data_IF_875619009976
#
_entry.id   IF_875619009976
#
_cell.length_a   1.000
_cell.length_b   1.000
_cell.length_c   1.000
_cell.angle_alpha   90.00
_cell.angle_beta   90.00
_cell.angle_gamma   90.00
#
_symmetry.space_group_name_H-M   'P 1'
#
loop_
_entity.id
_entity.type
_entity.pdbx_description
1 polymer ?
#
# COMPACT_ATOMS: atom_id res chain seq x y z
N UNK A 1 6.34 -21.55 -8.84
CA UNK A 1 5.10 -21.43 -8.32
C UNK A 1 3.93 -21.34 -8.94
N UNK A 2 3.87 -20.15 -10.07
CA UNK A 2 2.74 -20.84 -10.59
C UNK A 2 2.64 -21.64 -12.01
N UNK A 3 3.65 -22.59 -11.67
CA UNK A 3 3.97 -24.05 -12.74
C UNK A 3 3.26 -24.87 -11.65
N UNK A 4 3.11 -25.13 -10.30
CA UNK A 4 2.30 -25.54 -9.58
C UNK A 4 1.57 -25.30 -8.57
N UNK A 5 1.07 -24.17 -8.81
CA UNK A 5 -0.30 -23.31 -8.34
C UNK A 5 -1.10 -22.79 -8.82
N UNK A 6 -2.44 -22.86 -8.83
CA UNK A 6 -3.45 -21.07 -9.34
C UNK A 6 -3.30 -20.33 -8.45
N UNK A 7 -3.23 -19.07 -8.98
CA UNK A 7 -3.01 -17.68 -8.11
C UNK A 7 -4.14 -17.86 -6.98
N UNK A 8 -5.47 -18.61 -7.04
CA UNK A 8 -6.38 -18.62 -6.09
C UNK A 8 -6.12 -19.58 -4.79
N UNK A 9 -4.94 -20.14 -5.12
CA UNK A 9 -4.04 -21.41 -3.91
C UNK A 9 -2.81 -20.84 -3.15
N UNK A 10 -2.49 -19.54 -3.75
CA UNK A 10 -1.32 -18.58 -3.34
C UNK A 10 -1.45 -17.56 -2.41
N UNK A 11 -1.61 -17.24 -0.97
CA UNK A 11 -1.48 -16.24 0.22
C UNK A 11 -0.10 -15.66 0.71
N UNK A 12 0.05 -14.85 -0.10
CA UNK A 12 1.16 -13.68 -0.14
C UNK A 12 0.77 -13.17 1.10
N UNK A 13 1.50 -13.05 2.23
CA UNK A 13 1.61 -12.68 3.33
C UNK A 13 1.75 -10.99 3.18
N UNK A 14 1.14 -10.06 3.94
CA UNK A 14 1.56 -9.09 3.86
C UNK A 14 0.74 -8.50 5.55
N UNK A 15 1.48 -8.81 6.57
CA UNK A 15 1.14 -8.34 7.81
C UNK A 15 0.18 -7.13 8.33
N UNK A 16 0.45 -6.12 7.57
CA UNK A 16 -0.29 -4.82 7.82
C UNK A 16 -1.50 -5.00 7.21
N UNK A 17 -1.85 -6.01 5.74
CA UNK A 17 -3.46 -6.03 5.64
C UNK A 17 -4.13 -6.85 6.97
N UNK A 18 -3.54 -7.39 7.73
CA UNK A 18 -4.23 -7.74 8.94
C UNK A 18 -4.54 -7.41 9.82
N UNK A 19 -4.30 -6.07 10.02
CA UNK A 19 -4.35 -4.73 11.27
C UNK A 19 -5.62 -4.24 10.83
N UNK A 20 -6.33 -4.66 12.23
CA UNK A 20 -8.11 -4.01 12.11
C UNK A 20 -8.46 -2.74 11.67
N UNK A 21 -7.11 -1.87 11.58
CA UNK A 21 -7.13 -0.06 11.24
C UNK A 21 -7.10 -0.26 9.82
N UNK A 22 -6.59 -1.20 9.31
CA UNK A 22 -6.07 -1.08 7.73
C UNK A 22 -7.30 -1.81 6.92
N UNK A 23 -7.95 -3.06 7.68
CA UNK A 23 -9.05 -3.18 6.97
C UNK A 23 -10.43 -2.34 7.69
N UNK A 24 -10.75 -1.26 8.29
CA UNK A 24 -11.28 -0.71 8.72
C UNK A 24 -11.59 0.46 7.09
N UNK A 25 -10.48 0.45 6.48
CA UNK A 25 -10.50 1.65 5.41
C UNK A 25 -11.27 1.84 4.34
N UNK A 26 -11.25 0.16 4.19
CA UNK A 26 -12.48 -0.22 2.66
C UNK A 26 -14.10 0.34 3.36
N UNK A 27 -14.29 -0.07 4.43
CA UNK A 27 -15.66 0.18 5.74
C UNK A 27 -15.61 1.66 5.25
N UNK A 28 -14.68 2.61 5.86
CA UNK A 28 -15.04 4.00 6.35
C UNK A 28 -14.93 4.92 4.59
N UNK A 29 -14.44 4.41 3.67
CA UNK A 29 -13.94 5.51 2.39
C UNK A 29 -15.72 5.26 1.88
N UNK A 30 -16.13 3.81 1.99
CA UNK A 30 -17.37 3.39 1.13
C UNK A 30 -18.86 2.94 1.81
N UNK A 31 -18.16 2.58 3.22
CA UNK A 31 -19.92 2.68 4.33
C UNK A 31 -20.68 3.93 4.42
N UNK A 32 -20.08 5.30 4.16
CA UNK A 32 -20.24 6.43 5.04
C UNK A 32 -20.27 7.70 3.31
N UNK A 33 -21.44 7.95 3.22
CA UNK A 33 -21.57 9.14 2.09
C UNK A 33 -20.69 10.47 2.32
N UNK A 34 -20.15 10.88 3.79
CA UNK A 34 -19.18 12.18 3.59
C UNK A 34 -17.81 11.82 3.25
N UNK A 35 -17.40 10.58 3.01
CA UNK A 35 -15.84 10.14 2.44
C UNK A 35 -16.39 10.02 1.17
N UNK A 36 -17.35 8.99 0.45
CA UNK A 36 -17.55 8.88 -0.71
C UNK A 36 -18.07 9.61 -1.56
N UNK A 37 -18.38 11.08 -1.40
CA UNK A 37 -18.44 11.92 -2.04
C UNK A 37 -17.50 12.77 -2.33
N UNK A 38 -16.42 12.36 -1.08
CA UNK A 38 -15.29 13.95 -0.89
C UNK A 38 -13.84 13.53 -1.11
N UNK A 39 -13.85 12.32 -1.29
CA UNK A 39 -12.41 11.03 -1.73
C UNK A 39 -11.72 11.64 -2.61
N UNK A 40 -11.38 12.60 -3.39
CA UNK A 40 -10.89 12.83 -4.78
C UNK A 40 -10.32 14.52 -4.15
N UNK A 41 -9.03 14.76 -5.70
CA UNK A 41 -8.69 16.07 -5.81
C UNK A 41 -8.99 17.10 -5.50
N UNK A 42 -10.21 16.98 -5.10
CA UNK A 42 -11.13 18.33 -5.62
C UNK A 42 -11.22 19.08 -4.06
N UNK A 43 -11.01 18.29 -3.23
CA UNK A 43 -11.53 18.17 -1.56
C UNK A 43 -10.21 17.88 -1.15
N UNK A 44 -9.41 16.46 -1.77
CA UNK A 44 -8.35 16.64 -0.70
C UNK A 44 -7.07 16.91 -0.99
N UNK A 45 -6.29 18.29 -0.31
CA UNK A 45 -5.03 18.59 -0.77
C UNK A 45 -3.68 17.69 -0.65
N UNK A 46 -3.62 17.02 0.43
CA UNK A 46 -2.95 15.44 0.83
C UNK A 46 -2.94 14.49 1.06
N UNK A 47 -2.41 13.51 1.23
CA UNK A 47 -2.74 11.89 1.62
C UNK A 47 -0.92 11.87 2.15
N UNK A 48 -1.23 11.50 3.38
CA UNK A 48 0.61 11.16 3.82
C UNK A 48 0.37 9.53 4.92
N UNK A 49 1.14 9.04 4.93
CA UNK A 49 1.07 7.54 5.03
C UNK A 49 2.52 7.75 6.11
N UNK A 50 2.57 7.63 7.04
CA UNK A 50 3.38 7.70 8.28
C UNK A 50 3.61 6.51 8.87
N UNK A 51 4.96 5.28 8.95
CA UNK A 51 5.11 4.64 9.76
C UNK A 51 6.83 5.03 10.20
N UNK A 52 6.52 4.80 11.61
CA UNK A 52 7.61 5.80 12.67
C UNK A 52 7.80 4.38 13.35
N UNK A 53 9.31 3.65 13.64
CA UNK A 53 9.47 3.19 14.78
C UNK A 53 10.79 3.62 15.63
N UNK A 54 10.28 3.21 16.95
CA UNK A 54 11.09 3.55 17.87
C UNK A 54 12.56 3.06 18.47
N UNK A 55 12.11 1.76 17.97
CA UNK A 55 13.11 0.61 18.00
C UNK A 55 14.19 0.77 17.05
N UNK A 56 15.41 0.19 16.84
CA UNK A 56 16.58 0.37 16.19
C UNK A 56 16.22 -0.85 15.11
N UNK A 57 17.98 -1.29 14.59
CA UNK A 57 17.83 -2.26 13.85
C UNK A 57 18.31 -3.69 14.57
N UNK A 58 18.27 -3.85 15.93
CA UNK A 58 18.32 -4.56 17.19
C UNK A 58 19.15 -6.01 16.33
N UNK A 59 19.99 -5.92 16.30
CA UNK A 59 20.71 -7.53 15.81
C UNK A 59 20.29 -7.85 14.29
N UNK A 60 19.83 -7.08 13.46
CA UNK A 60 19.32 -7.81 12.22
C UNK A 60 20.12 -6.84 11.30
N UNK A 61 21.20 -6.20 11.54
CA UNK A 61 21.99 -5.57 10.68
C UNK A 61 22.31 -6.05 10.14
N UNK A 62 22.79 -7.89 9.45
CA UNK A 62 23.12 -8.04 8.52
C UNK A 62 22.18 -8.31 7.46
N UNK A 63 20.45 -8.44 7.73
CA UNK A 63 19.64 -8.27 6.61
C UNK A 63 19.37 -7.29 6.19
N UNK A 64 19.01 -6.26 7.35
CA UNK A 64 18.64 -4.47 7.06
C UNK A 64 19.52 -3.72 5.86
N UNK A 65 21.08 -4.08 6.39
CA UNK A 65 22.30 -3.50 5.33
C UNK A 65 21.88 -3.73 4.13
N UNK A 66 21.56 -5.05 3.18
CA UNK A 66 21.10 -5.38 2.01
C UNK A 66 19.60 -4.96 1.64
N UNK A 67 19.03 -4.75 2.25
CA UNK A 67 17.59 -4.61 2.12
C UNK A 67 17.19 -3.43 2.05
N UNK A 68 17.42 -2.25 3.52
CA UNK A 68 16.82 -1.12 3.59
C UNK A 68 15.69 -1.05 3.29
N UNK A 69 15.33 0.58 4.26
CA UNK A 69 14.03 0.82 4.54
C UNK A 69 12.94 0.61 3.39
N UNK A 70 13.24 1.20 2.14
CA UNK A 70 12.41 0.88 0.93
C UNK A 70 12.35 -0.82 0.20
N UNK A 71 12.80 -1.62 0.94
CA UNK A 71 12.39 -2.75 0.38
C UNK A 71 11.69 -3.66 1.89
N UNK A 72 12.06 -3.25 3.04
CA UNK A 72 11.62 -3.62 4.17
C UNK A 72 10.28 -3.38 4.46
N UNK A 73 9.68 -1.82 4.47
CA UNK A 73 8.72 -1.22 4.58
C UNK A 73 7.60 -0.41 3.33
N UNK A 74 8.24 -0.01 2.49
CA UNK A 74 7.95 0.85 1.32
C UNK A 74 7.35 -0.40 0.20
N UNK A 75 8.35 -0.97 -0.36
CA UNK A 75 7.29 -1.48 -1.51
C UNK A 75 6.52 -2.86 -0.64
N UNK A 76 6.24 -3.39 0.34
CA UNK A 76 5.20 -3.92 0.68
C UNK A 76 4.24 -3.47 1.42
N UNK A 77 4.51 -2.63 2.84
CA UNK A 77 3.41 -2.15 3.64
C UNK A 77 2.80 -0.92 2.99
N UNK A 78 3.80 -0.36 2.66
CA UNK A 78 3.16 1.17 2.48
C UNK A 78 2.36 1.31 1.15
N UNK A 79 2.78 0.33 0.11
CA UNK A 79 2.55 0.13 -0.94
C UNK A 79 0.96 0.03 -0.99
N UNK A 80 0.44 -1.49 0.08
CA UNK A 80 -0.28 -1.96 0.15
C UNK A 80 -1.77 -0.78 0.66
N UNK A 81 -0.69 -0.47 2.13
CA UNK A 81 -2.00 0.55 2.43
C UNK A 81 -2.42 1.82 1.76
N UNK A 82 -1.54 2.30 0.73
CA UNK A 82 -1.53 3.45 -0.48
C UNK A 82 -2.15 2.93 -1.22
N UNK A 83 -2.47 1.49 -1.80
CA UNK A 83 -3.46 1.03 -2.82
C UNK A 83 -5.27 0.90 -2.01
N UNK A 84 -5.09 0.52 -0.98
CA UNK A 84 -6.36 0.71 -0.31
C UNK A 84 -7.03 2.37 -0.22
N UNK A 85 -6.11 3.00 0.24
CA UNK A 85 -6.26 4.61 0.17
C UNK A 85 -7.14 5.03 -1.03
N UNK A 86 -6.14 4.74 -2.21
CA UNK A 86 -6.29 5.18 -3.25
C UNK A 86 -7.40 4.71 -4.18
N UNK A 87 -7.70 3.42 -4.09
CA UNK A 87 -8.31 2.40 -4.60
C UNK A 87 -10.05 3.43 -5.44
N UNK A 88 -10.89 3.18 -6.29
CA UNK A 88 -12.01 3.41 -6.43
C UNK A 88 -13.09 2.10 -5.87
N UNK A 89 -14.27 2.56 -5.58
CA UNK A 89 -14.90 1.91 -5.41
C UNK A 89 -15.33 0.91 -6.07
N UNK A 90 -14.77 -0.58 -5.26
CA UNK A 90 -14.78 -1.68 -6.34
C UNK A 90 -16.36 -2.54 -6.35
N UNK A 91 -16.65 -2.77 -7.37
CA UNK A 91 -17.88 -3.16 -8.23
C UNK A 91 -18.49 -3.79 -7.09
N UNK A 92 -17.71 -4.92 -6.58
CA UNK A 92 -18.44 -5.87 -5.29
C UNK A 92 -17.22 -5.46 -3.95
N UNK A 93 -17.24 -6.08 -3.10
CA UNK A 93 -16.79 -6.29 -1.85
C UNK A 93 -15.96 -7.37 -1.69
N UNK A 94 -16.24 -8.34 -2.95
CA UNK A 94 -15.33 -9.85 -3.46
C UNK A 94 -14.44 -9.43 -3.64
N UNK A 95 -12.94 -10.61 -3.37
CA UNK A 95 -11.67 -10.33 -3.13
C UNK A 95 -10.87 -9.68 -4.74
N UNK A 96 -11.50 -10.37 -5.49
CA UNK A 96 -11.20 -10.22 -6.75
C UNK A 96 -11.66 -8.56 -7.17
N UNK A 97 -12.59 -8.41 -6.73
CA UNK A 97 -12.89 -6.94 -7.18
C UNK A 97 -11.95 -5.84 -6.64
N UNK A 98 -11.81 -6.61 -5.23
CA UNK A 98 -10.94 -5.39 -4.37
C UNK A 98 -9.83 -5.40 -5.12
N UNK A 99 -8.91 -6.24 -5.12
CA UNK A 99 -7.47 -6.73 -6.20
C UNK A 99 -7.26 -5.67 -7.15
N UNK A 100 -8.76 -5.52 -7.98
CA UNK A 100 -8.58 -5.24 -9.01
C UNK A 100 -8.29 -3.57 -9.01
N UNK A 101 -9.41 -2.98 -8.30
CA UNK A 101 -8.85 -1.38 -7.82
C UNK A 101 -7.05 -1.31 -7.46
N UNK A 102 -7.19 -2.05 -6.21
CA UNK A 102 -5.69 -1.90 -6.05
C UNK A 102 -4.47 -1.58 -6.93
N UNK A 103 -4.94 -2.67 -8.23
CA UNK A 103 -4.00 -2.97 -9.37
C UNK A 103 -4.48 -1.57 -10.53
N UNK A 104 -5.24 -1.15 -10.37
CA UNK A 104 -5.53 0.43 -11.46
C UNK A 104 -4.77 1.20 -10.49
N UNK A 105 -4.80 1.45 -9.03
CA UNK A 105 -3.55 2.26 -8.10
C UNK A 105 -2.15 2.50 -8.79
N UNK A 106 -1.94 0.67 -8.88
CA UNK A 106 -0.53 0.41 -8.78
C UNK A 106 0.38 1.04 -10.26
N UNK A 107 -1.18 0.88 -10.96
CA UNK A 107 -0.46 0.80 -12.43
C UNK A 107 -0.36 2.49 -13.15
N UNK A 108 -1.13 3.22 -12.03
CA UNK A 108 -1.34 4.32 -12.27
C UNK A 108 -0.31 5.42 -11.40
N UNK A 109 0.59 4.63 -10.81
CA UNK A 109 1.71 5.54 -10.23
C UNK A 109 2.84 6.14 -11.14
N UNK A 110 2.95 7.45 -10.88
CA UNK A 110 4.47 7.43 -11.98
C UNK A 110 5.97 6.95 -11.11
N UNK A 111 6.22 6.52 -12.12
CA UNK A 111 7.81 5.70 -11.42
C UNK A 111 8.61 7.03 -10.77
N UNK A 112 9.54 6.27 -9.51
CA UNK A 112 10.39 6.96 -9.32
C UNK A 112 11.86 6.60 -9.90
N UNK A 113 12.03 7.33 -10.71
CA UNK A 113 13.57 6.82 -11.68
C UNK A 113 14.82 7.56 -11.33
N UNK A 114 15.74 7.15 -12.19
CA UNK A 114 16.99 7.98 -11.56
C UNK A 114 17.50 9.52 -11.82
N UNK A 115 16.27 9.92 -13.01
CA UNK A 115 16.14 11.12 -13.09
C UNK A 115 15.34 12.21 -12.02
N UNK A 116 14.81 11.92 -11.50
CA UNK A 116 13.82 11.88 -10.61
C UNK A 116 13.88 11.94 -9.02
N UNK A 117 14.94 10.57 -8.84
CA UNK A 117 14.64 10.05 -7.36
C UNK A 117 15.02 11.09 -6.56
N UNK A 118 16.74 12.48 -6.61
CA UNK A 118 17.31 12.96 -5.74
C UNK A 118 15.82 14.12 -5.67
N UNK A 119 14.87 14.57 -6.61
CA UNK A 119 13.81 15.53 -6.05
C UNK A 119 12.14 15.01 -5.45
N UNK A 120 12.69 13.31 -5.57
CA UNK A 120 10.81 12.80 -5.45
C UNK A 120 11.06 11.74 -3.92
N UNK A 121 12.40 11.70 -3.53
CA UNK A 121 13.23 11.11 -2.08
C UNK A 121 13.74 11.56 -1.81
N UNK A 122 13.71 11.51 0.25
CA UNK A 122 14.41 11.62 0.90
C UNK A 122 14.98 10.35 1.54
N UNK A 123 16.43 10.45 1.78
CA UNK A 123 17.11 9.12 2.37
C UNK A 123 17.93 10.08 3.90
N UNK A 124 17.46 9.38 5.01
CA UNK A 124 18.57 9.47 6.00
C UNK A 124 19.86 8.56 6.15
#
# INVERSE_FOLDING_TARGET
MAEFFQEKQVYRIDHYLGKETVLNLVALRFANSIFTTNWDNTTIDHVQITVAEEVGIEGRWGYFDKSGQLRDMVQNHLLQILSLVAMEPPVTLGSESIRNEKLKVLKALRPITRDNVEEKTVRG
#
